data_IF_475406398591
#
_entry.id   IF_475406398591
#
_cell.length_a   1.000
_cell.length_b   1.000
_cell.length_c   1.000
_cell.angle_alpha   90.00
_cell.angle_beta   90.00
_cell.angle_gamma   90.00
#
_symmetry.space_group_name_H-M   'P 1'
#
loop_
_entity.id
_entity.type
_entity.pdbx_description
1 polymer ?
#
# COMPACT_ATOMS: atom_id res chain seq x y z
N UNK A 1 15.75 -13.43 17.59
CA UNK A 1 15.35 -13.19 16.54
C UNK A 1 13.77 -13.46 16.41
N UNK A 2 12.84 -12.72 16.21
CA UNK A 2 11.51 -12.49 16.14
C UNK A 2 11.26 -13.39 14.64
N UNK A 3 10.94 -14.77 14.77
CA UNK A 3 10.69 -15.33 13.34
C UNK A 3 9.67 -14.49 12.79
N UNK A 4 9.77 -13.88 11.48
CA UNK A 4 9.28 -13.42 10.69
C UNK A 4 7.86 -14.51 10.37
N UNK A 5 6.62 -14.17 11.26
CA UNK A 5 5.94 -14.86 10.65
C UNK A 5 5.24 -14.24 9.24
N UNK A 6 4.48 -15.73 8.45
CA UNK A 6 4.90 -15.36 7.05
C UNK A 6 2.83 -15.28 6.73
N UNK A 7 2.79 -13.58 7.56
CA UNK A 7 1.66 -13.26 6.89
C UNK A 7 1.18 -12.33 6.09
N UNK A 8 -0.06 -12.42 5.78
CA UNK A 8 -0.59 -11.36 4.17
C UNK A 8 -0.18 -10.10 4.63
N UNK A 9 0.06 -9.62 5.56
CA UNK A 9 0.17 -8.57 6.36
C UNK A 9 1.51 -7.82 6.13
N UNK A 10 2.25 -8.74 6.52
CA UNK A 10 3.87 -8.56 6.16
C UNK A 10 4.35 -8.58 4.94
N UNK A 11 3.26 -9.42 4.04
CA UNK A 11 3.98 -9.20 2.95
C UNK A 11 3.34 -7.63 2.06
N UNK A 12 2.79 -7.27 2.20
CA UNK A 12 1.93 -5.81 2.30
C UNK A 12 2.58 -4.95 2.72
N UNK A 13 3.01 -4.82 4.15
CA UNK A 13 4.06 -3.94 4.49
C UNK A 13 5.68 -3.98 3.89
N UNK A 14 5.94 -4.65 3.65
CA UNK A 14 7.27 -4.80 2.73
C UNK A 14 7.17 -4.62 1.16
N UNK A 15 5.66 -4.72 0.64
CA UNK A 15 5.83 -3.95 -0.74
C UNK A 15 5.23 -2.14 -0.29
N UNK A 16 4.76 -1.97 0.19
CA UNK A 16 4.44 -0.30 1.08
C UNK A 16 6.15 -0.01 1.10
N UNK A 17 6.89 -1.02 1.96
CA UNK A 17 8.35 -0.12 2.25
C UNK A 17 9.38 -0.08 0.93
N UNK A 18 8.84 -0.74 -0.47
CA UNK A 18 9.72 -1.00 -1.54
C UNK A 18 9.36 -0.59 -2.57
N UNK A 19 7.83 -0.36 -2.54
CA UNK A 19 7.01 0.12 -3.81
C UNK A 19 7.92 1.33 -4.53
N UNK A 20 7.93 1.09 -6.03
CA UNK A 20 8.24 2.53 -6.92
C UNK A 20 7.38 2.88 -7.93
N UNK A 21 7.82 3.34 -9.15
CA UNK A 21 6.99 3.50 -9.83
C UNK A 21 6.99 2.32 -11.48
N UNK A 22 7.98 0.94 -10.82
CA UNK A 22 7.78 -0.28 -11.39
C UNK A 22 6.59 -1.04 -10.71
N UNK A 23 6.34 -0.82 -9.49
CA UNK A 23 5.79 -1.37 -8.69
C UNK A 23 3.81 -1.70 -9.24
N UNK A 24 3.79 -0.54 -10.13
CA UNK A 24 2.21 -0.70 -11.08
C UNK A 24 2.32 -1.79 -11.93
N UNK A 25 3.15 -2.22 -12.53
CA UNK A 25 3.63 -3.68 -13.62
C UNK A 25 3.19 -4.63 -12.82
N UNK A 26 2.79 -4.90 -11.58
CA UNK A 26 3.38 -5.88 -10.41
C UNK A 26 2.59 -6.10 -9.23
N UNK A 27 1.12 -5.30 -9.63
CA UNK A 27 0.36 -5.18 -8.28
C UNK A 27 -0.52 -6.40 -8.23
N UNK A 28 -0.43 -7.33 -9.16
CA UNK A 28 -1.38 -8.79 -9.05
C UNK A 28 -0.27 -9.64 -8.35
N UNK A 29 1.03 -9.40 -8.19
CA UNK A 29 1.58 -9.42 -6.96
C UNK A 29 1.20 -10.12 -5.45
N UNK A 30 0.56 -8.72 -4.93
CA UNK A 30 0.34 -8.21 -3.77
C UNK A 30 -1.67 -8.15 -3.60
N UNK A 31 -2.29 -7.55 -4.53
CA UNK A 31 -3.36 -7.68 -4.85
C UNK A 31 -4.39 -8.98 -5.22
N UNK A 32 -5.88 -9.19 -5.17
CA UNK A 32 -6.54 -10.03 -5.68
C UNK A 32 -7.36 -9.20 -7.46
N UNK A 33 -7.18 -10.12 -8.15
CA UNK A 33 -8.25 -9.41 -9.02
C UNK A 33 -9.34 -8.76 -9.37
N UNK A 34 -9.98 -9.11 -7.90
CA UNK A 34 -11.41 -8.45 -7.55
C UNK A 34 -11.21 -7.36 -6.34
N UNK A 35 -9.64 -6.86 -6.37
CA UNK A 35 -9.42 -6.08 -5.20
C UNK A 35 -10.63 -4.83 -4.95
N UNK A 36 -10.78 -4.18 -4.27
CA UNK A 36 -11.75 -2.96 -3.98
C UNK A 36 -10.85 -2.20 -2.98
N UNK A 37 -10.23 -0.59 -3.27
CA UNK A 37 -9.48 -0.01 -2.72
C UNK A 37 -10.29 1.44 -2.53
N UNK A 38 -9.92 2.39 -1.75
CA UNK A 38 -10.62 3.63 -1.58
C UNK A 38 -9.68 3.77 -0.91
N UNK A 39 -9.69 5.48 -0.80
CA UNK A 39 -8.96 6.68 0.03
C UNK A 39 -9.77 7.49 -0.02
N UNK A 40 -9.31 8.94 0.48
CA UNK A 40 -10.07 10.02 0.92
C UNK A 40 -10.23 10.33 -0.64
N UNK A 41 -9.77 10.30 -1.76
CA UNK A 41 -9.84 10.87 -3.48
C UNK A 41 -10.25 10.25 -4.21
N UNK A 42 -9.57 8.82 -4.17
CA UNK A 42 -9.78 7.77 -4.81
C UNK A 42 -10.54 6.83 -5.08
N UNK A 43 -10.91 6.30 -5.52
CA UNK A 43 -12.02 4.74 -5.47
C UNK A 43 -11.45 3.67 -6.86
N UNK A 44 -11.38 2.30 -6.48
CA UNK A 44 -10.76 1.61 -7.80
C UNK A 44 -11.03 0.20 -7.29
N UNK A 45 -12.03 -0.12 -8.16
CA UNK A 45 -12.28 -2.20 -8.65
C UNK A 45 -11.89 -2.74 -9.35
N UNK A 46 -10.71 -3.25 -9.13
CA UNK A 46 -10.01 -4.52 -10.11
C UNK A 46 -8.84 -3.84 -10.10
N UNK A 47 -7.37 -4.78 -10.57
CA UNK A 47 -6.46 -4.27 -10.98
C UNK A 47 -6.30 -3.33 -11.84
N UNK A 48 -6.90 -3.19 -12.62
CA UNK A 48 -6.77 -2.09 -13.63
C UNK A 48 -6.77 -0.60 -13.31
N UNK A 49 -7.98 -0.49 -12.83
CA UNK A 49 -8.13 0.67 -11.96
C UNK A 49 -7.34 1.19 -11.14
N UNK A 50 -6.65 0.11 -10.29
CA UNK A 50 -5.95 0.19 -8.69
C UNK A 50 -4.24 0.88 -10.06
N UNK A 51 -4.18 0.40 -11.26
CA UNK A 51 -3.08 0.47 -11.60
C UNK A 51 -3.03 2.23 -12.16
N UNK A 52 -3.81 2.48 -12.59
CA UNK A 52 -3.96 4.08 -12.81
C UNK A 52 -3.97 5.02 -11.29
N UNK A 53 -4.50 4.73 -10.41
CA UNK A 53 -4.64 5.11 -9.28
C UNK A 53 -2.73 5.13 -8.87
N UNK A 54 -2.14 4.28 -8.65
CA UNK A 54 -0.74 4.45 -8.60
C UNK A 54 -0.33 4.83 -9.24
N UNK A 55 -0.32 4.83 -10.79
CA UNK A 55 0.61 5.88 -11.80
C UNK A 55 0.17 6.85 -11.46
N UNK A 56 -0.91 7.83 -11.26
CA UNK A 56 -1.19 8.83 -10.86
C UNK A 56 -0.60 9.56 -9.99
N UNK A 57 -0.64 8.58 -8.98
CA UNK A 57 0.38 8.82 -7.40
C UNK A 57 1.63 9.21 -7.61
N UNK A 58 2.31 8.36 -8.98
CA UNK A 58 3.65 8.40 -9.58
C UNK A 58 4.08 8.98 -9.64
N UNK A 59 3.09 9.78 -10.67
CA UNK A 59 3.57 11.45 -11.86
C UNK A 59 2.84 12.34 -11.06
N UNK A 60 2.84 12.70 -9.71
CA UNK A 60 2.28 13.87 -8.97
C UNK A 60 3.30 13.84 -7.71
N UNK A 61 3.99 12.46 -7.50
CA UNK A 61 4.30 12.79 -6.08
C UNK A 61 5.55 12.09 -6.14
N UNK A 62 6.84 12.73 -5.97
CA UNK A 62 8.24 11.82 -6.06
C UNK A 62 8.95 11.76 -4.74
N UNK A 63 10.19 10.79 -4.74
CA UNK A 63 10.53 10.09 -3.24
C UNK A 63 10.25 9.62 -2.59
N UNK A 64 8.71 9.05 -2.90
CA UNK A 64 7.73 8.37 -1.93
C UNK A 64 8.39 7.50 -1.03
N UNK A 65 8.41 7.48 0.14
CA UNK A 65 8.71 6.34 0.85
C UNK A 65 7.67 5.95 1.90
N UNK A 66 7.15 4.81 2.74
CA UNK A 66 6.62 4.75 3.85
C UNK A 66 7.68 4.15 5.10
N UNK A 67 7.46 4.73 6.11
CA UNK A 67 7.71 4.38 7.42
C UNK A 67 6.57 3.27 8.18
N UNK A 68 6.85 2.44 8.41
CA UNK A 68 5.64 1.64 9.37
C UNK A 68 5.93 2.07 10.57
N UNK A 69 4.67 2.90 11.52
CA UNK A 69 4.68 2.94 12.72
C UNK A 69 4.28 1.75 13.62
N UNK A 70 3.23 1.13 13.20
CA UNK A 70 2.87 0.30 14.21
C UNK A 70 1.55 -0.90 13.21
N UNK A 71 1.58 -1.84 13.32
CA UNK A 71 1.02 -3.22 12.42
C UNK A 71 -0.40 -3.88 13.59
N UNK A 72 -1.39 -4.43 13.31
CA UNK A 72 -2.38 -5.64 14.01
C UNK A 72 -2.69 -6.33 12.88
N UNK A 73 -2.27 -7.35 13.12
CA UNK A 73 -2.71 -8.72 12.48
C UNK A 73 -3.59 -9.02 12.91
N UNK A 74 -4.82 -9.35 12.02
CA UNK A 74 -5.45 -10.42 12.23
C UNK A 74 -6.64 -11.16 10.72
N UNK A 75 -7.44 -12.15 11.32
CA UNK A 75 -7.82 -13.05 10.41
C UNK A 75 -9.52 -12.26 10.07
N UNK A 76 -10.22 -11.92 9.21
CA UNK A 76 -9.58 -11.46 8.11
C UNK A 76 -8.93 -10.18 7.84
N UNK A 77 -8.72 -9.16 8.83
CA UNK A 77 -9.05 -7.57 8.57
C UNK A 77 -7.33 -7.52 9.83
N UNK A 78 -6.72 -6.52 8.76
CA UNK A 78 -5.10 -6.53 9.39
C UNK A 78 -5.45 -4.42 8.87
N UNK A 79 -4.66 -3.98 9.80
CA UNK A 79 -4.17 -2.52 9.96
C UNK A 79 -2.56 -2.48 9.88
N UNK A 80 -2.68 -1.30 9.21
CA UNK A 80 -1.32 -0.69 9.26
C UNK A 80 -1.11 0.96 9.48
N UNK A 81 -0.36 0.99 10.37
CA UNK A 81 -0.27 2.60 10.74
C UNK A 81 1.20 3.19 10.13
N UNK A 82 1.01 4.22 9.78
CA UNK A 82 2.35 4.62 8.80
C UNK A 82 2.47 6.44 8.46
N UNK A 83 3.58 6.12 8.10
CA UNK A 83 4.04 7.81 7.74
C UNK A 83 4.34 8.09 6.65
N UNK A 84 3.93 8.53 5.53
CA UNK A 84 4.87 8.55 3.72
C UNK A 84 5.04 10.14 3.97
N UNK A 85 6.56 9.52 3.37
CA UNK A 85 7.13 11.10 2.94
C UNK A 85 7.30 10.78 1.55
N UNK A 86 7.17 12.49 0.78
CA UNK A 86 7.06 12.42 -0.45
C UNK A 86 7.33 13.81 -0.72
N UNK A 87 7.81 14.09 -2.22
CA UNK A 87 8.28 15.51 -2.47
C UNK A 87 7.11 15.93 -3.54
N UNK A 88 6.74 16.69 -3.54
CA UNK A 88 5.35 17.39 -4.30
C UNK A 88 5.51 19.13 -4.92
N UNK A 89 5.58 19.55 -6.04
CA UNK A 89 6.13 20.35 -6.03
C UNK A 89 7.57 20.77 -5.86
N UNK A 90 8.33 20.08 -5.57
CA UNK A 90 9.89 20.46 -4.90
C UNK A 90 9.64 20.67 -3.71
N UNK A 91 9.04 20.59 -3.31
CA UNK A 91 8.31 20.57 -1.30
C UNK A 91 8.77 18.54 -0.82
N UNK A 92 9.51 18.42 0.14
CA UNK A 92 9.00 17.80 0.77
C UNK A 92 8.01 17.77 1.87
N UNK A 93 7.09 16.57 1.99
CA UNK A 93 5.90 16.56 3.02
C UNK A 93 5.78 15.26 3.62
N UNK A 94 5.09 15.34 4.34
CA UNK A 94 4.96 14.25 5.31
C UNK A 94 3.14 13.60 5.39
N UNK A 95 2.72 12.49 5.19
CA UNK A 95 1.08 12.16 5.68
C UNK A 95 1.56 11.11 6.25
N UNK A 96 0.59 11.41 7.56
CA UNK A 96 0.39 10.08 8.35
C UNK A 96 -1.02 9.27 7.67
N UNK A 97 -1.00 8.26 8.11
CA UNK A 97 -2.33 7.53 7.34
C UNK A 97 -2.47 6.13 8.10
N UNK A 98 -3.43 5.30 8.31
CA UNK A 98 -4.14 4.07 8.50
C UNK A 98 -4.36 2.85 7.26
N UNK A 99 -4.14 2.30 7.00
CA UNK A 99 -4.61 1.15 5.79
C UNK A 99 -5.36 0.04 7.21
N UNK A 100 -6.54 -0.28 6.10
CA UNK A 100 -6.87 -1.14 6.71
C UNK A 100 -7.48 -2.32 5.47
N UNK A 101 -6.91 -3.40 5.90
CA UNK A 101 -6.58 -4.47 4.60
C UNK A 101 -7.40 -5.61 4.74
N UNK A 102 -8.36 -6.28 4.06
CA UNK A 102 -9.51 -7.02 3.92
C UNK A 102 -8.90 -7.87 2.94
N UNK A 103 -8.51 -9.42 3.85
CA UNK A 103 -7.69 -10.65 2.94
C UNK A 103 -8.92 -11.41 2.59
N UNK A 104 -8.65 -12.18 1.32
CA UNK A 104 -9.74 -13.35 0.83
C UNK A 104 -9.08 -14.68 1.49
N UNK A 105 -9.68 -15.75 1.29
CA UNK A 105 -9.09 -17.04 1.36
C UNK A 105 -7.95 -17.07 0.94
N UNK A 106 -7.51 -17.09 0.17
CA UNK A 106 -6.29 -17.24 -0.49
C UNK A 106 -4.85 -16.30 0.15
N UNK A 107 -5.80 -15.67 1.44
CA UNK A 107 -4.25 -14.79 1.87
C UNK A 107 -4.05 -13.11 1.80
#
# INVERSE_FOLDING_TARGET
MKSASNRPVDSFVLFLQTMDESSCERLGDIYDEAVHFTDPVNEASGLDQMETVYRDLFKQLKQITFRIMDQAAGDPTSFIHWEMSYQFRGKSRKLPGITMLGFNHSG
#
